data_IF_633409425165
#
_entry.id   IF_633409425165
#
_cell.length_a   1.000
_cell.length_b   1.000
_cell.length_c   1.000
_cell.angle_alpha   90.00
_cell.angle_beta   90.00
_cell.angle_gamma   90.00
#
_symmetry.space_group_name_H-M   'P 1'
#
loop_
_entity.id
_entity.type
_entity.pdbx_description
1 polymer ?
#
# COMPACT_ATOMS: atom_id res chain seq x y z
N UNK A 1 -15.39 -11.34 41.09
CA UNK A 1 -13.77 -10.89 40.07
C UNK A 1 -13.99 -10.00 39.28
N UNK A 2 -13.84 -8.82 39.70
CA UNK A 2 -13.59 -7.51 38.62
C UNK A 2 -12.46 -7.56 37.58
N UNK A 3 -12.40 -7.61 36.45
CA UNK A 3 -11.40 -7.27 34.95
C UNK A 3 -10.88 -6.01 35.75
N UNK A 4 -9.32 -5.94 36.29
CA UNK A 4 -8.74 -4.56 35.55
C UNK A 4 -9.09 -4.21 34.66
N UNK A 5 -9.69 -3.18 34.22
CA UNK A 5 -9.17 -2.44 32.43
C UNK A 5 -7.61 -1.96 31.96
N UNK A 6 -6.99 -2.98 32.11
CA UNK A 6 -5.67 -2.97 31.34
C UNK A 6 -5.53 -2.01 30.26
N UNK A 7 -5.15 -1.20 30.28
CA UNK A 7 -5.44 -0.21 28.65
C UNK A 7 -4.75 -1.24 27.58
N UNK A 8 -5.70 -1.89 26.40
CA UNK A 8 -5.37 -3.11 25.95
C UNK A 8 -4.27 -2.13 24.96
N UNK A 9 -3.16 -2.28 24.79
CA UNK A 9 -2.13 -1.98 23.94
C UNK A 9 -2.51 -2.42 22.43
N UNK A 10 -3.64 -2.90 22.34
CA UNK A 10 -3.83 -3.67 20.86
C UNK A 10 -4.38 -3.08 19.85
N UNK A 11 -4.21 -1.64 20.10
CA UNK A 11 -4.26 -0.94 18.83
C UNK A 11 -3.19 0.29 18.74
N UNK A 12 -2.19 -0.18 19.20
CA UNK A 12 -0.72 0.68 18.55
C UNK A 12 0.00 -0.38 17.68
N UNK A 13 1.16 0.37 17.12
CA UNK A 13 1.68 -0.19 16.15
C UNK A 13 3.35 0.63 16.41
N UNK A 14 4.14 0.01 16.12
CA UNK A 14 5.52 -0.25 16.50
C UNK A 14 5.78 1.07 15.19
N UNK A 15 6.07 2.00 14.79
CA UNK A 15 6.60 2.62 14.00
C UNK A 15 8.82 2.95 13.88
N UNK A 16 9.28 3.22 12.97
CA UNK A 16 10.34 3.83 12.82
C UNK A 16 10.03 5.26 12.51
N UNK A 17 11.53 5.79 12.92
CA UNK A 17 12.15 7.12 13.74
C UNK A 17 11.36 8.48 12.55
N UNK A 18 11.56 7.74 11.16
CA UNK A 18 10.94 8.76 9.39
C UNK A 18 9.11 8.77 10.19
N UNK A 19 8.59 7.36 10.12
CA UNK A 19 7.43 7.14 9.93
C UNK A 19 6.53 7.34 11.04
N UNK A 20 6.89 7.23 12.28
CA UNK A 20 6.35 7.94 13.55
C UNK A 20 5.94 9.48 13.39
N UNK A 21 6.92 10.32 12.72
CA UNK A 21 7.02 11.80 12.47
C UNK A 21 6.02 12.32 11.57
N UNK A 22 5.84 11.48 10.19
CA UNK A 22 4.91 11.25 9.51
C UNK A 22 3.28 11.77 10.06
N UNK A 23 3.12 10.59 11.43
CA UNK A 23 1.82 9.82 11.45
C UNK A 23 1.45 11.08 12.35
N UNK A 24 2.45 11.49 13.30
CA UNK A 24 2.22 12.82 14.71
C UNK A 24 2.42 13.89 14.09
N UNK A 25 3.02 14.28 13.17
CA UNK A 25 3.47 15.92 12.73
C UNK A 25 3.23 16.02 11.26
N UNK A 26 3.60 15.34 10.49
CA UNK A 26 2.90 15.57 9.09
C UNK A 26 1.84 15.23 8.88
N UNK A 27 0.93 14.91 9.42
CA UNK A 27 -0.80 14.60 9.16
C UNK A 27 -1.00 13.57 8.35
N UNK A 28 -0.52 12.70 8.50
CA UNK A 28 0.21 10.89 7.90
C UNK A 28 -1.20 10.23 8.81
N UNK A 29 -2.23 9.32 8.50
CA UNK A 29 -2.71 8.47 9.22
C UNK A 29 -2.75 7.10 9.09
N UNK A 30 -3.29 6.27 9.76
CA UNK A 30 -2.74 4.86 9.47
C UNK A 30 -4.84 4.39 9.75
N UNK A 31 -4.84 3.54 8.96
CA UNK A 31 -6.08 2.28 8.87
C UNK A 31 -5.92 1.14 8.78
N UNK A 32 -6.41 0.10 9.68
CA UNK A 32 -6.49 -1.09 9.51
C UNK A 32 -6.13 -1.65 10.90
N UNK A 33 -5.78 -2.83 10.28
CA UNK A 33 -5.43 -3.75 12.10
C UNK A 33 -3.74 -4.05 12.24
N UNK A 34 -3.79 -3.78 13.70
CA UNK A 34 -1.75 -3.95 13.92
C UNK A 34 -1.32 -5.24 13.58
N UNK A 35 -1.84 -6.03 13.85
CA UNK A 35 -1.64 -7.68 13.58
C UNK A 35 -2.12 -7.96 12.04
N UNK A 36 -2.69 -7.43 11.23
CA UNK A 36 -2.93 -7.68 9.90
C UNK A 36 -2.44 -6.89 8.69
N UNK A 37 -2.92 -6.04 8.31
CA UNK A 37 -2.57 -5.13 7.52
C UNK A 37 -3.07 -3.62 8.01
N UNK A 38 -2.23 -2.99 7.83
CA UNK A 38 -2.41 -1.34 7.54
C UNK A 38 -2.12 -0.48 6.58
N UNK A 39 -3.19 0.57 6.40
CA UNK A 39 -3.07 1.26 5.57
C UNK A 39 -2.80 2.43 5.89
N UNK A 40 -1.30 3.16 4.98
CA UNK A 40 -1.26 4.50 5.12
C UNK A 40 -1.38 5.39 4.36
N UNK A 41 -1.98 6.20 5.10
CA UNK A 41 -2.90 7.53 4.13
C UNK A 41 -2.33 9.19 4.39
N UNK A 42 -1.53 9.36 3.06
CA UNK A 42 -1.58 10.61 2.79
C UNK A 42 -1.86 11.78 3.14
N UNK A 43 -1.65 12.89 3.55
CA UNK A 43 -2.14 13.96 4.21
C UNK A 43 -3.25 14.75 3.35
N UNK A 44 -3.66 14.11 1.98
CA UNK A 44 -4.86 14.15 1.31
C UNK A 44 -5.21 13.37 1.00
N UNK A 45 -5.51 12.22 1.91
CA UNK A 45 -6.29 11.14 2.37
C UNK A 45 -6.06 9.84 1.55
N UNK A 46 -5.56 9.98 -0.05
CA UNK A 46 -4.77 9.21 -0.55
C UNK A 46 -4.04 7.90 -0.21
N UNK A 47 -4.26 6.86 -0.08
CA UNK A 47 -3.88 5.45 0.32
C UNK A 47 -2.40 5.42 -0.16
N UNK A 48 -1.18 5.26 0.50
CA UNK A 48 0.29 5.07 0.23
C UNK A 48 0.36 3.76 -0.09
N UNK A 49 0.94 3.35 -1.12
CA UNK A 49 0.83 2.17 -2.46
C UNK A 49 2.60 1.90 -2.45
N UNK A 50 3.37 1.24 -1.10
CA UNK A 50 4.77 0.91 -1.43
C UNK A 50 5.16 0.68 -3.14
N UNK A 51 5.97 0.61 -3.39
CA UNK A 51 6.87 0.60 -4.81
C UNK A 51 6.28 1.71 -5.45
N UNK A 52 7.14 1.39 -7.32
CA UNK A 52 6.64 2.33 -8.44
C UNK A 52 5.90 2.70 -8.61
N UNK A 53 5.25 4.14 -8.78
CA UNK A 53 4.24 4.60 -9.22
C UNK A 53 3.43 3.94 -10.20
N UNK A 54 2.00 3.82 -10.29
CA UNK A 54 1.58 2.67 -11.42
C UNK A 54 2.21 3.44 -12.69
N UNK A 55 2.45 2.57 -14.28
CA UNK A 55 2.96 3.26 -15.12
C UNK A 55 1.86 3.82 -15.86
N UNK A 56 1.53 4.69 -16.49
CA UNK A 56 0.77 5.46 -17.10
C UNK A 56 0.08 4.65 -17.53
N UNK A 57 -1.51 5.07 -18.36
CA UNK A 57 -2.07 3.64 -19.06
C UNK A 57 -1.30 3.49 -20.50
N UNK A 58 -1.09 4.07 -21.31
CA UNK A 58 -0.43 4.44 -22.48
C UNK A 58 0.99 3.51 -22.25
N UNK A 59 1.73 3.86 -21.56
CA UNK A 59 3.02 3.31 -21.56
C UNK A 59 2.85 2.01 -20.74
N UNK A 60 1.41 1.46 -20.40
CA UNK A 60 1.27 0.42 -19.61
C UNK A 60 0.72 -0.80 -20.77
N UNK A 61 0.23 0.29 -21.83
CA UNK A 61 -0.57 -0.95 -22.60
C UNK A 61 0.60 -1.09 -24.05
N UNK A 62 1.72 -0.29 -24.05
CA UNK A 62 3.06 -0.38 -24.84
C UNK A 62 3.78 -1.54 -24.33
N UNK A 63 3.89 -2.28 -23.18
CA UNK A 63 4.39 -3.00 -22.52
C UNK A 63 4.08 -4.29 -22.06
N UNK A 64 2.52 -4.31 -22.33
CA UNK A 64 1.75 -5.20 -21.69
C UNK A 64 0.95 -6.02 -22.75
N UNK A 65 0.78 -5.23 -23.95
CA UNK A 65 0.79 -5.90 -25.14
C UNK A 65 2.02 -6.95 -26.06
N UNK A 66 1.71 -8.13 -25.69
CA UNK A 66 3.06 -8.59 -26.50
C UNK A 66 2.88 -8.75 -27.94
N UNK A 67 3.72 -7.44 -28.99
CA UNK A 67 4.48 -7.58 -30.07
C UNK A 67 5.30 -8.57 -30.13
N UNK A 68 4.53 -10.01 -29.90
CA UNK A 68 5.11 -11.22 -30.28
C UNK A 68 3.68 -11.20 -31.73
N UNK A 69 3.88 -10.75 -32.96
CA UNK A 69 2.90 -11.36 -33.96
C UNK A 69 3.30 -12.98 -33.90
N UNK A 70 2.05 -13.95 -33.45
CA UNK A 70 2.40 -14.98 -34.00
C UNK A 70 2.00 -14.89 -35.35
N UNK A 71 2.97 -15.33 -36.21
CA UNK A 71 3.37 -15.02 -37.26
C UNK A 71 2.41 -15.93 -38.06
N UNK A 72 2.14 -16.43 -39.62
CA UNK A 72 1.07 -17.14 -40.14
C UNK A 72 1.37 -18.20 -39.29
N UNK A 73 0.40 -18.84 -39.51
CA UNK A 73 0.99 -21.08 -39.09
C UNK A 73 1.64 -21.12 -40.14
N UNK A 74 2.75 -22.23 -40.53
CA UNK A 74 3.61 -22.75 -40.96
C UNK A 74 2.02 -23.71 -42.18
N UNK A 75 2.05 -23.21 -43.85
CA UNK A 75 1.35 -24.10 -44.41
C UNK A 75 2.05 -26.07 -43.77
N UNK A 76 0.67 -26.30 -44.01
CA UNK A 76 0.53 -28.17 -43.76
C UNK A 76 1.41 -29.20 -44.69
#
# INVERSE_FOLDING_TARGET
MGKCNYPILSNLVTLCGHHHRLVHEGGWRLAGHPDRRLTFLRPDGSAFRPGPEPLRPDVRARLVDPVLPTGPDPPG
#
